data_IF_026380223781
#
_entry.id   IF_026380223781
#
_cell.length_a   1.000
_cell.length_b   1.000
_cell.length_c   1.000
_cell.angle_alpha   90.00
_cell.angle_beta   90.00
_cell.angle_gamma   90.00
#
_symmetry.space_group_name_H-M   'P 1'
#
loop_
_entity.id
_entity.type
_entity.pdbx_description
1 polymer ?
#
# COMPACT_ATOMS: atom_id res chain seq x y z
N UNK A 1 -1.51 -55.51 32.58
CA UNK A 1 -0.92 -54.24 33.50
C UNK A 1 -0.96 -53.43 31.88
N UNK A 2 -1.77 -52.90 31.23
CA UNK A 2 -1.42 -51.72 30.03
C UNK A 2 -2.20 -50.92 30.57
N UNK A 3 -2.73 -50.27 31.57
CA UNK A 3 -3.78 -49.38 32.16
C UNK A 3 -2.75 -48.04 32.51
N UNK A 4 -1.40 -47.95 32.24
CA UNK A 4 -0.53 -46.88 32.44
C UNK A 4 0.08 -45.52 31.70
N UNK A 5 -0.08 -45.97 30.59
CA UNK A 5 0.25 -44.80 29.54
C UNK A 5 -1.18 -44.85 28.49
N UNK A 6 -2.32 -44.61 29.30
CA UNK A 6 -3.28 -43.53 28.33
C UNK A 6 -3.46 -42.24 29.42
N UNK A 7 -2.50 -41.98 30.34
CA UNK A 7 -2.94 -40.95 31.12
C UNK A 7 -1.86 -39.06 31.53
N UNK A 8 -1.07 -39.57 30.10
CA UNK A 8 -0.33 -38.37 29.88
C UNK A 8 -0.55 -37.37 28.69
N UNK A 9 -1.17 -37.30 28.18
CA UNK A 9 -1.50 -36.51 26.88
C UNK A 9 -2.82 -36.35 26.92
N UNK A 10 -3.35 -35.36 27.72
CA UNK A 10 -4.19 -34.15 28.15
C UNK A 10 -3.47 -32.62 28.45
N UNK A 11 -2.49 -32.17 27.68
CA UNK A 11 -2.34 -30.84 27.65
C UNK A 11 -3.34 -29.90 27.63
N UNK A 12 -3.76 -29.51 28.38
CA UNK A 12 -4.74 -28.24 28.38
C UNK A 12 -4.03 -27.07 27.51
N UNK A 13 -3.83 -27.14 25.81
CA UNK A 13 -3.68 -26.20 25.16
C UNK A 13 -4.57 -25.61 24.68
N UNK A 14 -5.31 -24.40 24.98
CA UNK A 14 -6.49 -23.66 24.63
C UNK A 14 -5.31 -22.62 23.49
N UNK A 15 -5.82 -22.00 22.49
CA UNK A 15 -4.60 -21.28 21.49
C UNK A 15 -3.93 -20.02 22.38
N UNK A 16 -3.02 -20.45 23.22
CA UNK A 16 -1.87 -19.33 23.85
C UNK A 16 -1.85 -18.36 22.56
N UNK A 17 -2.26 -17.19 23.43
CA UNK A 17 -2.26 -16.07 22.65
C UNK A 17 -0.95 -15.57 22.47
N UNK A 18 -0.07 -15.70 21.32
CA UNK A 18 1.43 -15.46 21.06
C UNK A 18 1.65 -14.23 21.81
N UNK A 19 3.04 -14.33 22.64
CA UNK A 19 3.36 -12.59 22.95
C UNK A 19 3.66 -11.62 21.64
N UNK A 20 2.99 -10.68 21.98
CA UNK A 20 3.55 -9.65 20.55
C UNK A 20 4.81 -9.33 20.55
N UNK A 21 5.53 -9.57 19.74
CA UNK A 21 7.10 -9.38 19.08
C UNK A 21 7.58 -7.78 19.87
N UNK A 22 8.67 -8.28 20.67
CA UNK A 22 9.19 -7.06 21.38
C UNK A 22 10.29 -6.08 20.21
N UNK A 23 10.32 -4.48 20.65
CA UNK A 23 11.18 -3.77 19.56
C UNK A 23 12.46 -4.19 19.46
N UNK A 24 13.21 -5.36 20.52
CA UNK A 24 14.56 -6.15 20.38
C UNK A 24 14.56 -6.98 19.30
N UNK A 25 13.21 -7.99 19.64
CA UNK A 25 13.48 -8.91 18.41
C UNK A 25 13.06 -8.55 17.01
N UNK A 26 12.75 -7.26 17.03
CA UNK A 26 12.23 -6.74 15.32
C UNK A 26 14.18 -6.40 14.95
N UNK A 27 14.71 -5.10 16.51
CA UNK A 27 16.25 -5.06 16.00
C UNK A 27 17.26 -6.20 15.41
N UNK A 28 16.89 -7.68 16.10
CA UNK A 28 17.86 -8.50 16.09
C UNK A 28 17.18 -9.02 14.76
N UNK A 29 16.16 -9.49 14.29
CA UNK A 29 15.81 -9.76 13.02
C UNK A 29 15.72 -8.98 11.99
N UNK A 30 16.11 -7.69 12.10
CA UNK A 30 16.32 -6.73 11.05
C UNK A 30 17.84 -6.81 10.83
N UNK A 31 18.57 -7.27 11.43
CA UNK A 31 20.32 -6.99 11.62
C UNK A 31 20.69 -8.39 10.54
N UNK A 32 19.93 -9.48 11.17
CA UNK A 32 19.87 -11.05 10.17
C UNK A 32 19.49 -10.88 8.48
N UNK A 33 18.57 -10.05 8.17
CA UNK A 33 18.13 -9.28 6.98
C UNK A 33 19.03 -8.07 6.45
N UNK A 34 20.03 -7.50 7.15
CA UNK A 34 20.82 -6.11 6.81
C UNK A 34 19.89 -4.81 6.85
N UNK A 35 18.94 -5.25 7.25
CA UNK A 35 17.79 -3.69 7.14
C UNK A 35 18.33 -3.02 8.01
N UNK A 36 18.30 -1.79 7.47
CA UNK A 36 18.36 -0.33 8.83
C UNK A 36 16.89 -0.18 9.48
N UNK A 37 17.23 0.18 11.16
CA UNK A 37 16.10 0.07 11.82
C UNK A 37 15.85 0.91 12.66
N UNK A 38 15.01 1.79 13.09
CA UNK A 38 15.13 2.93 13.84
C UNK A 38 13.65 2.29 15.02
N UNK A 39 13.99 1.71 16.36
CA UNK A 39 13.09 0.98 17.31
C UNK A 39 12.94 2.66 17.79
N UNK A 40 11.23 3.09 18.44
CA UNK A 40 10.44 3.97 18.88
C UNK A 40 10.54 3.67 20.52
N UNK A 41 10.09 4.67 21.45
CA UNK A 41 10.33 4.53 22.53
C UNK A 41 9.04 3.65 23.27
N UNK A 42 7.71 3.61 21.95
CA UNK A 42 6.66 2.78 22.26
C UNK A 42 6.53 1.31 21.98
N UNK A 43 6.67 -0.02 22.81
CA UNK A 43 6.79 -0.95 22.34
C UNK A 43 5.56 -1.67 21.32
N UNK A 44 6.67 -2.00 20.34
CA UNK A 44 5.99 -2.76 19.04
C UNK A 44 5.97 -1.18 17.49
N UNK A 45 6.25 -0.27 18.15
CA UNK A 45 6.58 0.95 17.09
C UNK A 45 7.84 1.00 16.86
N UNK A 46 8.19 0.84 15.03
CA UNK A 46 9.37 1.31 15.07
C UNK A 46 9.29 1.45 13.10
N UNK A 47 10.71 1.66 12.80
CA UNK A 47 10.80 2.17 11.01
C UNK A 47 12.02 0.94 10.80
N UNK A 48 11.84 0.55 9.58
CA UNK A 48 12.63 -0.31 8.82
C UNK A 48 13.27 0.14 7.66
N UNK A 49 13.89 0.58 7.33
CA UNK A 49 14.12 0.60 5.59
C UNK A 49 15.52 -0.03 5.09
N UNK A 50 15.63 0.24 3.73
CA UNK A 50 17.12 -0.19 3.21
C UNK A 50 16.43 0.76 1.53
N UNK A 51 17.78 0.11 0.59
CA UNK A 51 17.79 0.55 -0.68
C UNK A 51 17.43 -0.72 -1.65
N UNK A 52 16.50 -0.03 -2.52
CA UNK A 52 16.49 -1.62 -3.84
C UNK A 52 16.61 -0.60 -5.10
N UNK A 53 18.33 -0.64 -5.70
CA UNK A 53 18.74 -0.54 -6.92
C UNK A 53 18.64 0.51 -6.57
N UNK A 54 19.30 1.42 -6.11
CA UNK A 54 19.26 3.15 -5.66
C UNK A 54 17.90 3.99 -5.54
N UNK A 55 16.64 3.13 -4.85
CA UNK A 55 15.39 3.89 -4.88
C UNK A 55 15.03 3.21 -3.27
N UNK A 56 15.20 4.34 -2.17
CA UNK A 56 14.79 4.58 -1.06
C UNK A 56 13.30 3.57 -0.52
N UNK A 57 13.49 2.81 0.54
CA UNK A 57 12.20 2.20 0.70
C UNK A 57 12.06 2.35 2.07
N UNK A 58 11.10 2.06 2.94
CA UNK A 58 10.33 2.51 4.33
C UNK A 58 9.62 1.31 4.51
N UNK A 59 9.68 0.40 5.81
CA UNK A 59 8.39 0.00 6.51
C UNK A 59 8.27 0.50 7.66
N UNK A 60 6.66 1.58 7.81
CA UNK A 60 6.82 2.12 9.07
C UNK A 60 5.74 1.40 10.02
N UNK A 61 5.50 0.89 11.76
CA UNK A 61 4.85 0.36 11.99
C UNK A 61 4.34 0.90 13.15
N UNK A 62 3.19 1.77 13.49
CA UNK A 62 2.85 2.71 14.43
C UNK A 62 1.40 2.89 14.61
N UNK A 63 0.75 3.73 14.76
CA UNK A 63 -1.11 4.00 14.91
C UNK A 63 -1.40 4.06 13.87
N UNK A 64 -2.90 3.79 13.51
CA UNK A 64 -3.49 3.35 12.41
C UNK A 64 -3.65 4.99 12.16
N UNK A 65 -3.68 5.02 10.61
CA UNK A 65 -3.65 6.66 10.08
C UNK A 65 -5.07 6.51 9.29
N UNK A 66 -5.99 5.59 9.68
CA UNK A 66 -7.24 5.24 8.83
C UNK A 66 -8.22 4.14 9.70
N UNK A 67 -9.36 5.02 9.57
CA UNK A 67 -10.16 4.06 10.87
C UNK A 67 -10.48 2.75 10.27
N UNK A 68 -10.67 2.07 9.39
CA UNK A 68 -10.67 0.46 9.30
C UNK A 68 -9.26 -0.31 9.38
N UNK A 69 -8.72 0.62 10.12
CA UNK A 69 -7.35 -0.37 10.96
C UNK A 69 -7.71 -0.36 12.01
N UNK A 70 -7.53 -1.65 12.73
CA UNK A 70 -7.31 -1.55 14.55
C UNK A 70 -5.39 -2.29 14.83
N UNK A 71 -5.73 -1.52 16.21
CA UNK A 71 -4.60 -1.97 16.43
C UNK A 71 -3.47 -1.46 16.46
N UNK A 72 -2.20 -1.45 15.94
CA UNK A 72 -1.31 -1.31 15.09
C UNK A 72 -1.05 -1.57 13.24
N UNK A 73 -0.26 -0.50 12.77
CA UNK A 73 -0.28 -0.41 11.16
C UNK A 73 1.09 -0.51 10.84
N UNK A 74 1.06 -1.40 9.67
CA UNK A 74 2.17 -1.82 9.24
C UNK A 74 2.13 -0.80 7.61
N UNK A 75 2.74 0.46 7.60
CA UNK A 75 3.28 1.44 6.18
C UNK A 75 3.85 1.20 5.68
N UNK A 76 4.51 0.07 4.69
CA UNK A 76 5.28 0.39 3.61
C UNK A 76 5.41 1.64 2.54
N UNK A 77 6.14 2.15 2.14
CA UNK A 77 6.49 2.68 0.60
C UNK A 77 7.89 2.66 0.37
N UNK A 78 8.14 2.78 -1.04
CA UNK A 78 8.87 2.67 -1.79
C UNK A 78 9.00 3.70 -2.87
N UNK A 79 10.02 4.43 -2.96
CA UNK A 79 10.29 5.95 -4.15
C UNK A 79 10.78 5.60 -5.77
N UNK A 80 10.25 5.26 -6.58
CA UNK A 80 10.45 4.12 -7.61
C UNK A 80 10.75 5.29 -8.78
N UNK A 81 10.23 6.38 -8.73
CA UNK A 81 10.21 7.15 -9.72
C UNK A 81 9.77 6.23 -11.48
N UNK A 82 8.89 5.08 -11.10
CA UNK A 82 8.54 4.93 -12.51
C UNK A 82 7.10 5.65 -13.40
N UNK A 83 6.04 5.44 -14.22
CA UNK A 83 5.64 6.39 -14.54
C UNK A 83 4.28 6.82 -13.62
N UNK A 84 4.46 8.32 -13.80
CA UNK A 84 3.70 8.77 -12.79
C UNK A 84 2.27 8.33 -13.07
N UNK A 85 1.54 8.21 -14.40
CA UNK A 85 0.14 7.63 -14.48
C UNK A 85 0.05 6.47 -14.21
N UNK A 86 0.55 5.62 -13.79
CA UNK A 86 0.86 4.13 -13.57
C UNK A 86 -0.19 4.36 -12.12
N UNK A 87 -1.24 3.80 -12.32
CA UNK A 87 -2.68 3.62 -11.09
C UNK A 87 -2.74 2.51 -10.82
N UNK A 88 -2.68 1.49 -10.31
CA UNK A 88 -3.01 0.16 -9.85
C UNK A 88 -2.92 0.51 -8.32
N UNK A 89 -4.44 -0.15 -7.74
CA UNK A 89 -4.50 -0.69 -6.57
C UNK A 89 -4.96 -1.95 -6.11
N UNK A 90 -4.36 -2.88 -5.39
CA UNK A 90 -4.91 -4.07 -4.81
C UNK A 90 -5.18 -4.14 -3.63
N UNK A 91 -6.69 -4.90 -2.98
CA UNK A 91 -6.53 -4.62 -1.58
C UNK A 91 -7.60 -6.13 -1.73
N UNK A 92 -7.62 -6.19 -0.37
CA UNK A 92 -8.46 -7.55 0.32
C UNK A 92 -9.83 -7.25 0.20
N UNK A 93 -10.88 -8.43 -0.27
CA UNK A 93 -12.48 -8.34 -0.63
C UNK A 93 -13.06 -7.58 0.78
N UNK A 94 -12.66 -8.35 1.95
CA UNK A 94 -13.48 -7.70 3.15
C UNK A 94 -13.18 -6.64 3.57
N UNK A 95 -11.92 -5.87 3.26
CA UNK A 95 -11.75 -4.17 3.14
C UNK A 95 -12.34 -3.96 2.12
N UNK A 96 -12.35 -4.23 0.52
CA UNK A 96 -13.08 -3.51 -0.23
C UNK A 96 -14.43 -3.46 -0.03
N UNK A 97 -15.23 -4.68 0.40
CA UNK A 97 -16.34 -4.24 0.77
C UNK A 97 -16.80 -3.64 2.06
N UNK A 98 -15.82 -3.10 3.14
CA UNK A 98 -16.28 -2.06 4.33
C UNK A 98 -16.17 -0.69 3.64
N UNK A 99 -15.04 -0.22 2.57
CA UNK A 99 -14.80 0.82 2.27
C UNK A 99 -16.11 1.33 1.20
N UNK A 100 -16.48 0.32 0.03
CA UNK A 100 -18.12 0.54 -0.43
C UNK A 100 -18.98 0.72 0.16
N UNK A 101 -19.11 -0.21 1.41
CA UNK A 101 -20.44 0.34 2.11
C UNK A 101 -20.31 1.68 2.69
N UNK A 102 -19.13 1.62 3.51
CA UNK A 102 -18.72 3.49 3.89
C UNK A 102 -19.02 4.19 2.70
N UNK A 103 -18.59 4.36 2.12
CA UNK A 103 -18.54 5.64 0.37
C UNK A 103 -20.56 5.52 0.28
N UNK A 104 -20.67 4.18 0.24
CA UNK A 104 -22.93 4.47 -0.26
C UNK A 104 -23.07 5.13 1.17
N UNK A 105 -22.27 4.56 2.30
CA UNK A 105 -23.38 5.37 3.47
C UNK A 105 -22.54 7.05 3.15
N UNK A 106 -21.65 7.30 3.63
CA UNK A 106 -21.18 8.90 3.01
C UNK A 106 -22.07 9.70 2.00
N UNK A 107 -21.99 8.90 0.91
CA UNK A 107 -22.89 10.00 -0.39
C UNK A 107 -24.37 9.78 -0.16
N UNK A 108 -24.94 8.94 0.34
CA UNK A 108 -26.22 9.00 1.07
C UNK A 108 -26.59 9.77 2.38
N UNK A 109 -25.45 10.06 2.95
CA UNK A 109 -25.98 11.10 4.45
C UNK A 109 -25.36 12.80 3.92
N UNK A 110 -25.13 12.73 2.56
CA UNK A 110 -24.87 14.02 1.88
C UNK A 110 -25.37 14.65 1.06
N UNK A 111 -26.29 15.39 0.94
CA UNK A 111 -27.25 16.50 0.02
C UNK A 111 -25.70 17.64 -0.26
N UNK A 112 -24.65 17.15 0.10
CA UNK A 112 -23.65 18.05 -0.65
C UNK A 112 -22.51 17.57 -1.13
N UNK A 113 -22.19 18.89 -2.37
CA UNK A 113 -21.22 18.43 -3.67
C UNK A 113 -19.34 18.71 -2.92
N UNK A 114 -19.32 18.70 -1.95
CA UNK A 114 -18.55 19.17 -1.10
C UNK A 114 -17.63 18.21 -1.18
N UNK A 115 -17.92 16.53 -0.41
CA UNK A 115 -17.60 15.75 -0.15
C UNK A 115 -16.03 15.21 -0.75
N UNK A 116 -16.18 15.37 -2.16
CA UNK A 116 -14.96 14.63 -3.21
C UNK A 116 -13.33 14.83 -2.36
N UNK A 117 -13.27 15.95 -1.64
CA UNK A 117 -11.55 16.03 -1.27
C UNK A 117 -12.10 15.04 0.18
N UNK A 118 -12.36 14.96 0.87
CA UNK A 118 -12.24 14.57 2.36
C UNK A 118 -12.29 13.06 2.28
N UNK A 119 -12.47 12.52 1.36
CA UNK A 119 -12.34 10.60 1.11
C UNK A 119 -10.75 10.55 1.19
N UNK A 120 -11.13 9.28 1.68
CA UNK A 120 -9.20 8.52 1.72
C UNK A 120 -9.24 8.17 0.21
N UNK A 121 -7.57 8.21 0.25
CA UNK A 121 -7.73 7.93 -1.69
C UNK A 121 -7.88 6.53 -2.00
N UNK A 122 -7.87 5.69 -1.16
CA UNK A 122 -8.46 4.57 -1.64
C UNK A 122 -10.36 4.22 -1.85
N UNK A 123 -10.59 5.60 -1.19
CA UNK A 123 -12.15 5.44 -1.44
C UNK A 123 -12.57 6.15 -2.68
N UNK A 124 -11.51 7.23 -3.05
CA UNK A 124 -11.76 7.79 -3.81
C UNK A 124 -11.82 6.81 -5.53
N UNK A 125 -10.76 6.15 -5.01
CA UNK A 125 -10.24 5.04 -6.51
C UNK A 125 -11.67 4.25 -6.42
N UNK A 126 -11.75 3.73 -5.82
CA UNK A 126 -12.89 2.78 -5.72
C UNK A 126 -14.42 3.96 -6.05
N UNK A 127 -14.70 4.94 -6.06
CA UNK A 127 -15.59 5.65 -6.82
C UNK A 127 -15.07 5.69 -8.60
N UNK A 128 -14.19 5.99 -8.55
CA UNK A 128 -13.37 6.74 -10.05
C UNK A 128 -13.30 5.33 -10.99
N UNK A 129 -12.49 4.50 -10.92
CA UNK A 129 -11.80 2.75 -11.26
C UNK A 129 -13.15 1.78 -10.85
N UNK A 130 -13.21 1.08 -11.44
CA UNK A 130 -13.70 -0.52 -11.33
C UNK A 130 -12.52 -1.39 -11.26
N UNK A 131 -13.22 -2.76 -10.62
CA UNK A 131 -12.36 -3.90 -10.81
C UNK A 131 -11.66 -4.39 -12.41
N UNK A 132 -11.12 -4.89 -12.30
CA UNK A 132 -10.54 -5.24 -13.43
C UNK A 132 -10.98 -6.74 -13.65
N UNK A 133 -11.69 -6.66 -14.43
CA UNK A 133 -11.59 -8.20 -15.27
C UNK A 133 -10.38 -9.05 -15.74
N UNK A 134 -9.99 -9.69 -15.23
CA UNK A 134 -8.74 -10.49 -14.93
C UNK A 134 -8.78 -11.91 -14.94
N UNK A 135 -8.77 -12.63 -15.95
CA UNK A 135 -8.70 -14.24 -16.44
C UNK A 135 -7.96 -15.14 -15.92
N UNK A 136 -6.95 -14.61 -16.32
CA UNK A 136 -5.41 -14.71 -16.35
C UNK A 136 -4.77 -14.62 -15.09
N UNK A 137 -5.60 -14.09 -13.74
CA UNK A 137 -5.39 -14.67 -12.31
C UNK A 137 -5.64 -15.60 -11.72
N UNK A 138 -4.82 -16.05 -11.04
CA UNK A 138 -5.56 -17.50 -10.20
C UNK A 138 -6.79 -17.27 -9.71
N UNK A 139 -7.56 -18.53 -8.96
CA UNK A 139 -9.03 -18.04 -9.13
C UNK A 139 -8.92 -17.77 -7.27
N UNK A 140 -7.94 -18.32 -6.74
CA UNK A 140 -7.61 -18.31 -4.97
C UNK A 140 -7.19 -16.78 -5.01
N UNK A 141 -6.80 -16.26 -5.53
CA UNK A 141 -6.39 -14.64 -6.23
C UNK A 141 -7.37 -14.17 -5.80
N UNK A 142 -8.57 -14.21 -6.56
CA UNK A 142 -9.83 -13.25 -7.16
C UNK A 142 -10.67 -13.73 -6.11
N UNK A 143 -10.52 -14.49 -5.15
CA UNK A 143 -11.64 -15.11 -4.18
C UNK A 143 -10.65 -14.13 -2.62
N UNK A 144 -9.74 -13.70 -2.96
CA UNK A 144 -9.32 -12.94 -1.86
C UNK A 144 -8.99 -11.42 -1.82
N UNK A 145 -8.73 -11.10 -3.43
CA UNK A 145 -8.21 -9.60 -3.64
C UNK A 145 -9.22 -9.34 -4.93
N UNK A 146 -9.56 -7.91 -4.74
CA UNK A 146 -9.92 -7.20 -5.93
C UNK A 146 -8.15 -6.37 -6.54
N UNK A 147 -8.62 -6.05 -7.83
CA UNK A 147 -7.77 -4.72 -8.73
C UNK A 147 -8.70 -3.93 -9.03
N UNK A 148 -8.24 -3.16 -8.50
CA UNK A 148 -8.73 -1.68 -9.02
C UNK A 148 -7.42 -1.03 -10.09
N UNK A 149 -7.82 -0.33 -11.07
CA UNK A 149 -6.53 -0.05 -12.20
C UNK A 149 -7.70 1.13 -13.34
N UNK A 150 -6.67 1.89 -13.52
CA UNK A 150 -6.77 2.80 -14.40
C UNK A 150 -7.09 2.10 -15.80
N UNK A 151 -5.87 1.45 -15.79
CA UNK A 151 -5.90 0.45 -17.40
C UNK A 151 -5.66 -0.88 -16.71
N UNK A 152 -5.60 -1.42 -17.28
CA UNK A 152 -6.15 -3.08 -17.07
C UNK A 152 -3.76 -3.27 -17.72
N UNK A 153 -4.06 -3.09 -18.89
CA UNK A 153 -2.22 -2.90 -19.47
C UNK A 153 -0.99 -2.71 -18.06
N UNK A 154 -1.26 -1.83 -17.61
CA UNK A 154 -0.29 -1.45 -16.52
C UNK A 154 -0.52 -2.09 -15.25
N UNK A 155 -1.86 -3.33 -14.45
CA UNK A 155 -1.80 -4.17 -13.70
C UNK A 155 -1.45 -5.00 -13.96
N UNK A 156 -1.05 -5.36 -15.33
CA UNK A 156 -0.95 -6.84 -15.70
C UNK A 156 0.76 -6.59 -15.84
N UNK A 157 1.32 -5.52 -16.13
CA UNK A 157 2.50 -4.85 -15.98
C UNK A 157 3.44 -5.41 -14.48
N UNK A 158 2.27 -5.03 -13.52
CA UNK A 158 2.78 -4.78 -12.24
C UNK A 158 2.45 -5.84 -11.33
N UNK A 159 1.29 -6.55 -11.51
CA UNK A 159 0.94 -6.98 -10.36
C UNK A 159 1.22 -8.91 -11.38
N UNK A 160 2.42 -9.29 -11.24
CA UNK A 160 3.02 -10.91 -11.84
C UNK A 160 3.30 -11.98 -10.69
N UNK A 161 3.55 -13.02 -10.93
CA UNK A 161 3.67 -14.10 -9.96
C UNK A 161 4.63 -13.90 -8.57
N UNK A 162 5.84 -13.61 -8.60
CA UNK A 162 6.43 -12.78 -7.55
C UNK A 162 4.96 -12.07 -6.45
N UNK A 163 4.54 -11.12 -6.90
CA UNK A 163 3.42 -10.12 -6.34
C UNK A 163 2.42 -11.07 -5.77
N UNK A 164 1.63 -11.66 -6.81
CA UNK A 164 0.19 -12.74 -6.91
C UNK A 164 0.93 -13.44 -5.46
N UNK A 165 2.02 -14.10 -5.16
CA UNK A 165 2.96 -15.13 -4.44
C UNK A 165 2.87 -14.71 -3.23
N UNK A 166 3.26 -13.90 -3.02
CA UNK A 166 3.16 -12.91 -1.37
C UNK A 166 2.12 -12.46 -1.17
N UNK A 167 0.71 -11.75 -1.90
CA UNK A 167 -0.47 -11.50 -1.58
C UNK A 167 -0.96 -12.90 -1.24
N UNK A 168 -0.77 -14.29 -1.78
CA UNK A 168 -1.82 -15.51 -1.32
C UNK A 168 -0.30 -15.88 -0.25
N UNK A 169 0.41 -16.27 -0.15
CA UNK A 169 1.64 -16.12 1.22
C UNK A 169 0.77 -15.86 2.27
N UNK A 170 0.60 -14.52 2.19
CA UNK A 170 0.33 -13.72 3.52
C UNK A 170 -1.75 -14.38 3.29
N UNK A 171 -2.29 -14.28 2.94
CA UNK A 171 -3.62 -15.05 3.41
C UNK A 171 -4.20 -16.44 2.74
N UNK A 172 -3.16 -17.46 2.92
CA UNK A 172 -2.87 -18.67 2.62
C UNK A 172 -1.99 -19.56 3.59
N UNK A 173 -1.37 -18.75 4.29
CA UNK A 173 -0.46 -19.04 4.71
C UNK A 173 -0.65 -19.87 6.64
N UNK A 174 0.27 -19.69 7.25
CA UNK A 174 0.05 -19.68 8.58
C UNK A 174 -0.62 -18.68 9.50
N UNK A 175 -1.88 -18.75 9.80
CA UNK A 175 -2.36 -17.74 10.34
C UNK A 175 -3.14 -16.77 9.46
N UNK A 176 -3.06 -17.16 8.28
CA UNK A 176 -3.27 -16.45 7.06
C UNK A 176 -5.23 -16.41 7.26
N UNK A 177 -5.87 -17.22 7.49
CA UNK A 177 -7.52 -16.87 7.81
C UNK A 177 -7.94 -16.04 8.50
N UNK A 178 -6.74 -15.77 9.47
CA UNK A 178 -7.13 -13.86 10.56
C UNK A 178 -7.02 -12.77 9.68
N UNK A 179 -5.65 -13.05 8.68
CA UNK A 179 -4.83 -12.20 7.50
C UNK A 179 -5.77 -11.55 6.70
N UNK A 180 -6.45 -12.55 5.88
CA UNK A 180 -7.32 -12.97 4.53
C UNK A 180 -8.62 -11.47 5.25
N UNK A 181 -9.32 -11.81 6.43
CA UNK A 181 -10.04 -10.51 7.39
C UNK A 181 -9.57 -9.37 7.10
N UNK A 182 -8.48 -9.70 8.33
CA UNK A 182 -7.55 -8.14 8.48
C UNK A 182 -7.36 -7.07 7.21
N UNK A 183 -7.72 -5.65 7.24
CA UNK A 183 -6.91 -5.04 6.46
C UNK A 183 -5.49 -5.23 5.33
N UNK A 184 -5.72 -5.24 4.51
CA UNK A 184 -4.64 -4.60 3.73
C UNK A 184 -4.68 -4.28 1.91
N UNK A 185 -3.99 -3.14 1.86
CA UNK A 185 -3.65 -2.27 0.72
C UNK A 185 -2.46 -2.19 0.13
N UNK A 186 -2.43 -2.54 -1.10
CA UNK A 186 -0.99 -2.57 -1.63
C UNK A 186 -1.51 -1.18 -3.36
N UNK A 187 -0.75 -0.26 -3.41
CA UNK A 187 -0.98 0.74 -4.30
C UNK A 187 0.15 1.11 -4.89
N UNK A 188 0.16 1.04 -5.92
CA UNK A 188 1.09 1.75 -7.42
C UNK A 188 0.23 3.44 -7.45
N UNK A 189 0.82 4.39 -7.41
CA UNK A 189 0.79 6.01 -7.57
C UNK A 189 1.56 6.66 -7.43
N UNK A 190 1.51 7.40 -8.21
CA UNK A 190 2.72 9.08 -8.90
C UNK A 190 3.97 8.85 -8.31
N UNK A 191 4.02 7.21 -9.40
CA UNK A 191 5.62 6.55 -9.06
C UNK A 191 6.43 5.97 -7.66
N UNK A 192 5.25 5.36 -7.28
CA UNK A 192 5.58 5.00 -5.96
C UNK A 192 4.44 3.55 -5.38
N UNK A 193 5.23 3.19 -4.61
CA UNK A 193 4.34 1.66 -3.94
C UNK A 193 3.86 2.26 -2.75
N UNK A 194 2.89 1.59 -2.04
CA UNK A 194 2.52 1.82 -0.62
C UNK A 194 1.55 0.72 -0.34
N UNK A 195 2.03 0.41 0.77
CA UNK A 195 1.37 -0.28 1.47
C UNK A 195 0.86 -0.33 2.61
N UNK A 196 -0.34 -1.05 3.39
CA UNK A 196 -0.87 -0.61 4.40
C UNK A 196 -1.58 -2.16 4.43
N UNK A 197 -1.08 -2.59 6.01
CA UNK A 197 -1.35 -4.15 6.29
C UNK A 197 -1.89 -3.60 8.06
N UNK A 198 -2.79 -4.32 8.46
CA UNK A 198 -3.61 -4.64 9.76
C UNK A 198 -2.07 -5.18 10.33
N UNK A 199 -1.66 -4.81 11.54
CA UNK A 199 -0.81 -5.53 12.64
C UNK A 199 -1.34 -6.38 13.16
N UNK A 200 -2.07 -7.03 13.14
CA UNK A 200 -2.96 -7.98 14.14
C UNK A 200 -2.39 -8.87 15.16
N UNK A 201 -1.68 -9.69 14.67
CA UNK A 201 -0.63 -10.76 15.68
C UNK A 201 0.37 -10.49 16.33
N UNK A 202 1.11 -8.82 15.70
CA UNK A 202 2.11 -8.44 16.20
C UNK A 202 3.44 -9.42 16.59
N UNK A 203 3.32 -10.05 15.41
CA UNK A 203 4.41 -10.87 15.09
C UNK A 203 5.79 -10.78 14.09
N UNK A 204 6.61 -11.62 14.20
CA UNK A 204 7.83 -11.25 13.53
C UNK A 204 7.81 -11.98 11.46
N UNK A 205 6.60 -12.87 11.30
CA UNK A 205 6.20 -13.58 10.61
C UNK A 205 5.27 -12.31 9.76
N UNK A 206 4.49 -11.58 10.46
CA UNK A 206 3.73 -10.94 9.70
C UNK A 206 4.35 -9.19 9.05
N UNK A 207 5.42 -8.92 9.84
CA UNK A 207 6.85 -7.89 9.59
C UNK A 207 7.31 -8.45 7.95
N UNK A 208 7.94 -9.28 8.49
CA UNK A 208 8.88 -10.36 7.16
C UNK A 208 7.90 -10.37 5.97
N UNK A 209 6.53 -10.74 5.88
CA UNK A 209 6.05 -11.05 4.65
C UNK A 209 5.48 -9.55 4.24
N UNK A 210 5.02 -8.42 4.96
CA UNK A 210 4.89 -7.14 4.51
C UNK A 210 6.33 -6.67 4.16
N UNK A 211 6.88 -7.12 4.25
CA UNK A 211 8.37 -6.39 4.25
C UNK A 211 8.66 -6.83 2.61
N UNK A 212 8.31 -8.12 2.51
CA UNK A 212 8.61 -9.14 0.88
C UNK A 212 7.45 -8.93 0.02
N UNK A 213 6.58 -8.50 0.76
CA UNK A 213 5.33 -7.57 -0.78
C UNK A 213 5.79 -6.79 -1.08
N UNK A 214 5.90 -5.45 -0.25
CA UNK A 214 6.45 -3.86 -0.38
C UNK A 214 7.73 -4.39 -1.00
N UNK A 215 8.82 -4.84 -1.38
CA UNK A 215 9.86 -5.42 -1.84
C UNK A 215 9.69 -5.84 -3.27
N UNK A 216 9.03 -6.85 -3.37
CA UNK A 216 8.31 -7.93 -4.46
C UNK A 216 8.07 -6.99 -5.86
N UNK A 217 6.61 -5.99 -4.97
CA UNK A 217 5.69 -5.24 -5.45
C UNK A 217 6.80 -3.52 -5.88
N UNK A 218 7.69 -3.24 -5.33
CA UNK A 218 8.57 -2.31 -5.99
C UNK A 218 9.30 -3.08 -6.87
N UNK A 219 10.23 -4.12 -7.19
CA UNK A 219 11.12 -4.50 -7.99
C UNK A 219 10.25 -4.89 -8.91
N UNK A 220 8.94 -5.41 -8.88
CA UNK A 220 7.83 -5.88 -9.84
C UNK A 220 7.92 -4.39 -10.95
N UNK A 221 7.69 -3.23 -10.12
CA UNK A 221 7.24 -1.86 -10.68
C UNK A 221 8.50 -1.64 -11.57
N UNK A 222 9.68 -1.30 -10.79
CA UNK A 222 11.51 -1.25 -11.46
C UNK A 222 10.95 -2.19 -12.64
N UNK A 223 11.43 -3.54 -12.67
CA UNK A 223 11.61 -4.01 -14.02
C UNK A 223 10.68 -4.43 -15.41
N UNK A 224 9.21 -3.93 -14.71
CA UNK A 224 8.16 -3.83 -15.70
C UNK A 224 7.62 -2.63 -16.09
N UNK A 225 7.82 -1.70 -15.31
CA UNK A 225 6.84 -0.22 -15.55
C UNK A 225 7.60 0.79 -16.47
N UNK A 226 7.08 1.51 -17.40
CA UNK A 226 8.31 2.70 -18.04
C UNK A 226 8.51 3.54 -16.97
N UNK A 227 10.14 3.85 -16.80
CA UNK A 227 10.59 4.83 -15.85
C UNK A 227 9.27 6.49 -16.06
N UNK A 228 9.67 6.84 -15.18
CA UNK A 228 8.97 8.46 -15.30
C UNK A 228 9.57 9.30 -16.57
N UNK A 229 8.80 9.78 -17.58
CA UNK A 229 9.44 10.30 -19.03
C UNK A 229 10.73 11.50 -18.39
N UNK A 230 11.27 11.94 -18.82
CA UNK A 230 12.37 13.04 -18.49
C UNK A 230 11.54 14.33 -19.21
N UNK A 231 10.88 14.95 -17.43
CA UNK A 231 10.80 16.44 -17.65
C UNK A 231 10.67 16.93 -18.87
N UNK A 232 9.89 17.61 -19.86
CA UNK A 232 9.62 18.24 -21.11
C UNK A 232 10.81 19.57 -21.15
N UNK A 233 12.00 20.16 -21.99
CA UNK A 233 12.71 21.14 -21.00
C UNK A 233 11.96 21.85 -21.55
N UNK A 234 12.15 22.50 -20.47
CA UNK A 234 10.86 24.12 -19.90
C UNK A 234 11.26 24.75 -21.50
N UNK A 235 10.27 25.15 -22.29
CA UNK A 235 10.65 25.77 -23.34
C UNK A 235 11.43 27.15 -22.96
N UNK A 236 12.52 27.64 -23.89
CA UNK A 236 12.74 29.07 -23.25
C UNK A 236 11.96 30.22 -23.55
N UNK A 237 11.61 31.04 -22.42
CA UNK A 237 10.48 31.87 -22.90
C UNK A 237 10.63 32.64 -23.36
N UNK A 238 9.55 32.83 -24.63
CA UNK A 238 9.63 34.06 -25.59
C UNK A 238 10.42 35.31 -25.33
N UNK A 239 10.99 36.03 -26.21
CA UNK A 239 11.49 37.09 -25.65
C UNK A 239 10.46 38.19 -25.91
N UNK A 240 10.12 38.86 -24.52
CA UNK A 240 9.15 40.01 -24.70
C UNK A 240 9.33 40.71 -25.89
N UNK A 241 8.17 41.00 -26.26
CA UNK A 241 8.04 42.13 -27.19
C UNK A 241 8.17 43.33 -26.97
N UNK A 242 8.92 44.23 -27.63
CA UNK A 242 9.02 45.97 -27.60
C UNK A 242 7.49 46.13 -27.87
N UNK A 243 7.57 47.41 -26.62
CA UNK A 243 6.32 48.00 -26.58
C UNK A 243 6.09 48.89 -27.56
N UNK A 244 5.85 49.01 -28.82
CA UNK A 244 5.38 50.15 -29.35
C UNK A 244 5.14 51.45 -28.83
N UNK A 245 5.73 52.57 -29.61
CA UNK A 245 5.35 53.84 -29.56
C UNK A 245 3.95 54.42 -29.56
N UNK A 246 3.09 54.59 -28.25
CA UNK A 246 2.23 55.74 -28.53
C UNK A 246 2.27 56.93 -28.71
N UNK A 247 1.71 57.32 -29.99
CA UNK A 247 1.48 57.94 -30.31
C UNK A 247 0.77 59.90 -29.45
N UNK A 248 1.61 60.46 -29.37
CA UNK A 248 1.12 61.87 -28.73
C UNK A 248 0.79 62.86 -30.16
N UNK A 249 -0.66 62.94 -29.61
CA UNK A 249 -1.41 64.25 -30.90
C UNK A 249 -2.18 64.38 -29.94
N UNK A 250 -2.47 65.92 -30.35
CA UNK A 250 -3.43 67.00 -29.96
C UNK A 250 -3.64 67.14 -28.64
N UNK A 251 -3.04 68.69 -28.17
CA UNK A 251 -3.89 69.73 -27.03
C UNK A 251 -3.78 70.97 -28.21
N UNK A 252 -5.17 71.29 -28.87
CA UNK A 252 -5.47 72.68 -29.32
C UNK A 252 -5.60 73.33 -28.15
N UNK A 253 -5.61 74.81 -28.73
CA UNK A 253 -5.61 76.15 -27.88
C UNK A 253 -7.31 75.98 -27.83
N UNK A 254 -7.67 76.87 -27.13
CA UNK A 254 -8.39 78.10 -26.44
C UNK A 254 -8.62 78.18 -24.99
#
# INVERSE_FOLDING_TARGET
MFDRLRKALHLPGGPTAARPVSNQEVVRWAATQRLAIVPQAAEGHFDLGGDLNGHPWRLECGNPTRDYVHGLELRGRADLGVDPDAAVMVLNRPLQESLEGNAYDAITDTLQTTVNASLPEEMRWLAMYEEVAWPGLPASFRQHFAVVAERIETAQRWIHAPVVSQLLNIVEGEGGAERAQSPLLLMLVRGKVYLRVEHTQRSLAEIAQATQLLLAAAQGALQNLPPAAPAAPAAPAAPAAPADAQAQGAAGPQ
#
